data_IF_754130264286
#
_entry.id   IF_754130264286
#
_cell.length_a   1.000
_cell.length_b   1.000
_cell.length_c   1.000
_cell.angle_alpha   90.00
_cell.angle_beta   90.00
_cell.angle_gamma   90.00
#
_symmetry.space_group_name_H-M   'P 1'
#
loop_
_entity.id
_entity.type
_entity.pdbx_description
1 polymer ?
#
# COMPACT_ATOMS: atom_id res chain seq x y z
N UNK A 1 -1.25 10.11 4.05
CA UNK A 1 -1.24 10.88 2.46
C UNK A 1 -2.73 9.99 2.72
N UNK A 2 -3.61 10.89 1.71
CA UNK A 2 -4.89 10.61 1.04
C UNK A 2 -5.06 10.75 -0.36
N UNK A 3 -6.25 9.43 -0.72
CA UNK A 3 -6.52 9.31 -2.64
C UNK A 3 -7.58 10.02 -2.29
N UNK A 4 -8.12 10.49 -3.28
CA UNK A 4 -9.41 10.33 -4.13
C UNK A 4 -10.03 9.42 -3.95
N UNK A 5 -11.46 8.94 -3.62
CA UNK A 5 -12.07 8.10 -3.26
C UNK A 5 -13.66 8.81 -3.77
N UNK A 6 -14.13 7.90 -4.87
CA UNK A 6 -15.30 8.47 -5.09
C UNK A 6 -16.46 7.53 -3.79
N UNK A 7 -17.27 7.95 -3.63
CA UNK A 7 -18.95 7.62 -2.95
C UNK A 7 -18.74 6.39 -2.61
N UNK A 8 -19.07 5.96 -4.29
CA UNK A 8 -19.47 3.99 -4.55
C UNK A 8 -17.68 3.41 -3.93
N UNK A 9 -16.72 3.76 -4.05
CA UNK A 9 -15.83 3.40 -3.47
C UNK A 9 -15.08 3.19 -2.17
N UNK A 10 -15.66 4.47 -1.31
CA UNK A 10 -15.64 4.59 -0.46
C UNK A 10 -16.83 3.67 0.87
N UNK A 11 -18.02 3.23 -0.04
CA UNK A 11 -18.53 2.35 0.80
C UNK A 11 -18.39 0.97 0.60
N UNK A 12 -17.92 1.13 -0.46
CA UNK A 12 -16.97 -0.31 -0.96
C UNK A 12 -16.06 -1.10 -0.08
N UNK A 13 -14.99 -0.01 0.12
CA UNK A 13 -14.10 0.00 0.72
C UNK A 13 -14.85 -0.50 2.53
N UNK A 14 -15.94 0.48 3.03
CA UNK A 14 -15.93 -0.05 4.59
C UNK A 14 -16.83 -1.17 4.65
N UNK A 15 -17.77 -1.74 3.39
CA UNK A 15 -18.18 -2.80 3.58
C UNK A 15 -16.80 -3.73 3.35
N UNK A 16 -16.30 -4.00 3.10
CA UNK A 16 -14.87 -4.93 2.98
C UNK A 16 -13.82 -4.89 4.41
N UNK A 17 -13.50 -3.77 4.69
CA UNK A 17 -13.29 -3.77 6.21
C UNK A 17 -14.18 -4.86 6.82
N UNK A 18 -15.86 -4.26 7.24
CA UNK A 18 -16.61 -4.98 8.00
C UNK A 18 -17.03 -6.48 7.88
N UNK A 19 -16.58 -6.69 6.44
CA UNK A 19 -16.36 -8.26 5.91
C UNK A 19 -14.82 -8.63 6.59
N UNK A 20 -14.07 -8.33 6.47
CA UNK A 20 -12.70 -8.80 6.52
C UNK A 20 -12.17 -9.88 7.54
N UNK A 21 -12.80 -9.85 8.63
CA UNK A 21 -12.97 -10.69 10.33
C UNK A 21 -13.53 -12.30 9.94
N UNK A 22 -14.55 -12.13 8.90
CA UNK A 22 -15.20 -13.08 8.44
C UNK A 22 -14.64 -13.69 6.84
N UNK A 23 -14.33 -12.94 6.51
CA UNK A 23 -13.28 -13.60 5.36
C UNK A 23 -11.82 -14.12 5.40
N UNK A 24 -11.02 -13.94 6.35
CA UNK A 24 -10.22 -14.26 7.03
C UNK A 24 -10.03 -15.91 6.75
N UNK A 25 -8.81 -15.69 5.92
CA UNK A 25 -8.51 -17.50 6.06
C UNK A 25 -7.32 -17.97 6.17
N UNK A 26 -6.41 -16.98 6.29
CA UNK A 26 -5.10 -17.60 6.77
C UNK A 26 -4.64 -16.93 8.02
N UNK A 27 -3.32 -18.02 8.95
CA UNK A 27 -3.55 -17.40 9.96
C UNK A 27 -3.02 -15.36 10.32
N UNK A 28 -2.31 -15.17 9.42
CA UNK A 28 -1.96 -13.75 9.87
C UNK A 28 -2.82 -13.02 9.62
N UNK A 29 -3.96 -13.48 8.71
CA UNK A 29 -5.43 -12.33 8.44
C UNK A 29 -6.42 -12.44 9.66
N UNK A 30 -6.02 -13.34 10.19
CA UNK A 30 -6.98 -13.65 11.51
C UNK A 30 -6.44 -12.84 12.67
N UNK A 31 -5.02 -12.49 13.03
CA UNK A 31 -4.49 -11.65 14.01
C UNK A 31 -4.42 -10.36 13.70
N UNK A 32 -4.69 -9.77 12.16
CA UNK A 32 -5.19 -8.75 11.58
C UNK A 32 -6.39 -8.07 11.85
N UNK A 33 -7.44 -9.35 11.71
CA UNK A 33 -8.71 -8.94 11.68
C UNK A 33 -9.52 -7.89 12.78
N UNK A 34 -8.62 -7.83 14.17
CA UNK A 34 -8.77 -7.28 15.09
C UNK A 34 -8.24 -5.36 14.73
N UNK A 35 -7.40 -5.10 14.39
CA UNK A 35 -6.99 -4.07 14.29
C UNK A 35 -7.67 -3.40 13.09
N UNK A 36 -7.94 -4.44 11.71
CA UNK A 36 -8.80 -3.74 10.87
C UNK A 36 -9.79 -3.14 11.63
N UNK A 37 -10.61 -4.05 12.21
CA UNK A 37 -11.93 -3.36 12.78
C UNK A 37 -11.48 -1.82 13.66
N UNK A 38 -10.24 -2.05 14.57
CA UNK A 38 -10.27 -0.88 15.25
C UNK A 38 -9.78 0.27 14.32
N UNK A 39 -8.91 -0.01 13.27
CA UNK A 39 -8.62 1.24 12.96
C UNK A 39 -9.29 1.65 11.44
N UNK A 40 -10.00 0.90 11.32
CA UNK A 40 -11.20 0.89 10.13
C UNK A 40 -10.31 1.26 8.56
N UNK A 41 -9.23 0.23 9.07
CA UNK A 41 -8.22 0.42 7.42
C UNK A 41 -8.35 -0.70 6.90
N UNK A 42 -8.45 -0.99 5.68
CA UNK A 42 -8.26 -2.36 4.79
C UNK A 42 -7.22 -2.77 4.31
N UNK A 43 -6.35 -3.67 4.97
CA UNK A 43 -5.03 -3.84 4.76
C UNK A 43 -4.14 -4.40 2.87
N UNK A 44 -3.73 -3.28 2.42
CA UNK A 44 -3.40 -3.39 1.31
C UNK A 44 -2.33 -4.58 1.05
N UNK A 45 -1.44 -4.21 1.83
CA UNK A 45 0.18 -4.70 2.04
C UNK A 45 0.49 -4.80 3.22
N UNK A 46 1.29 -6.46 3.41
CA UNK A 46 2.11 -6.24 4.56
C UNK A 46 3.51 -6.29 4.30
N UNK A 47 4.31 -5.15 4.84
CA UNK A 47 5.77 -5.23 4.64
C UNK A 47 6.07 -5.32 6.04
N UNK A 48 7.58 -6.40 6.17
CA UNK A 48 8.11 -6.65 6.90
C UNK A 48 7.38 -6.79 8.71
N UNK A 49 7.25 -6.23 9.62
CA UNK A 49 6.41 -5.87 10.72
C UNK A 49 5.21 -4.67 10.68
N UNK A 50 5.30 -4.26 9.62
CA UNK A 50 3.99 -3.20 9.04
C UNK A 50 3.14 -3.87 8.29
N UNK A 51 1.87 -3.13 8.49
CA UNK A 51 0.66 -3.22 7.88
C UNK A 51 0.18 -1.94 7.33
N UNK A 52 0.24 -1.79 5.93
CA UNK A 52 -0.18 -0.76 5.61
C UNK A 52 -1.65 -0.83 5.30
N UNK A 53 -2.76 0.12 5.94
CA UNK A 53 -4.08 0.06 5.09
C UNK A 53 -4.75 1.13 4.67
N UNK A 54 -5.78 1.12 4.29
CA UNK A 54 -6.72 1.92 3.73
C UNK A 54 -8.10 2.49 4.39
N UNK A 55 -7.94 3.63 4.11
CA UNK A 55 -9.67 3.77 5.34
C UNK A 55 -10.68 4.14 3.80
N UNK A 56 -11.96 4.06 4.59
CA UNK A 56 -12.76 4.42 3.47
C UNK A 56 -13.08 5.88 2.97
N UNK A 57 -12.53 6.84 3.72
CA UNK A 57 -12.05 8.36 3.10
C UNK A 57 -10.79 8.71 2.17
N UNK A 58 -9.85 7.23 1.91
CA UNK A 58 -8.98 7.02 1.23
C UNK A 58 -7.75 7.78 2.00
N UNK A 59 -7.84 7.92 3.43
CA UNK A 59 -6.17 7.70 4.31
C UNK A 59 -5.48 6.77 3.98
N UNK A 60 -4.56 6.80 3.73
CA UNK A 60 -3.78 5.59 4.10
C UNK A 60 -2.91 5.58 5.19
N UNK A 61 -2.80 4.59 5.54
CA UNK A 61 -2.24 4.37 7.66
C UNK A 61 -1.15 3.32 7.45
N UNK A 62 -0.43 3.28 8.26
CA UNK A 62 0.50 2.11 8.93
C UNK A 62 0.35 1.52 10.08
N UNK A 63 -0.01 0.55 10.65
CA UNK A 63 0.46 -0.13 11.75
C UNK A 63 1.19 -1.56 11.95
N UNK A 64 1.66 -1.13 13.18
CA UNK A 64 2.29 -2.81 13.70
C UNK A 64 1.39 -3.21 14.77
N UNK A 65 1.35 -4.77 14.49
CA UNK A 65 0.96 -5.99 15.24
C UNK A 65 1.88 -6.70 15.87
N UNK A 66 3.14 -6.73 15.14
CA UNK A 66 3.68 -7.55 15.56
C UNK A 66 5.50 -7.09 16.55
N UNK A 67 6.46 -8.09 17.22
CA UNK A 67 7.09 -7.37 17.84
C UNK A 67 7.20 -7.71 19.02
N UNK A 68 8.58 -7.26 20.11
CA UNK A 68 8.35 -6.92 21.05
C UNK A 68 8.36 -5.67 21.54
N UNK A 69 8.02 -4.74 20.49
CA UNK A 69 7.42 -3.27 20.51
C UNK A 69 6.83 -2.59 19.29
N UNK A 70 5.17 -2.79 19.54
CA UNK A 70 4.23 -2.64 18.19
C UNK A 70 4.05 -0.79 18.98
N UNK A 71 3.76 -0.20 18.05
CA UNK A 71 3.52 1.31 18.49
C UNK A 71 2.16 1.20 18.41
N UNK A 72 1.46 2.12 19.53
CA UNK A 72 -0.05 2.14 19.60
C UNK A 72 -0.55 2.68 18.61
N UNK A 73 -1.65 2.47 17.90
CA UNK A 73 -2.65 3.04 17.22
C UNK A 73 -2.31 2.85 15.22
N UNK A 74 -2.11 3.88 14.58
CA UNK A 74 -2.05 4.17 13.49
C UNK A 74 -0.90 5.38 13.46
N UNK A 75 0.17 4.81 12.50
CA UNK A 75 1.00 6.09 11.72
C UNK A 75 0.84 6.51 10.44
N UNK A 76 0.49 8.09 10.36
CA UNK A 76 0.95 8.32 8.95
C UNK A 76 1.86 7.58 7.82
N UNK A 77 1.63 7.04 6.50
CA UNK A 77 2.87 7.02 5.70
C UNK A 77 3.22 8.45 5.01
N UNK A 78 4.56 8.39 5.29
CA UNK A 78 5.35 9.01 4.79
C UNK A 78 5.89 9.29 3.77
N UNK A 79 6.40 8.35 3.22
CA UNK A 79 6.87 7.94 2.02
C UNK A 79 6.06 7.74 0.74
N UNK A 80 6.28 8.18 -0.11
CA UNK A 80 5.70 8.32 -1.67
C UNK A 80 5.75 7.22 -2.27
N UNK A 81 6.49 6.61 -2.09
CA UNK A 81 6.86 5.25 -2.54
C UNK A 81 6.21 4.11 -2.09
N UNK A 82 6.30 3.77 -0.49
CA UNK A 82 5.55 3.39 0.31
C UNK A 82 3.76 3.30 0.20
N UNK A 83 3.58 4.69 -0.11
CA UNK A 83 2.26 4.49 -0.01
C UNK A 83 1.58 4.44 -1.65
N UNK A 84 2.47 4.63 -2.48
CA UNK A 84 1.80 3.79 -3.52
C UNK A 84 1.78 2.83 -4.01
N UNK A 85 2.87 1.97 -3.30
CA UNK A 85 3.05 0.36 -3.36
C UNK A 85 2.57 -0.04 -2.33
N UNK A 86 1.68 0.48 -1.67
CA UNK A 86 0.31 -0.08 -0.66
C UNK A 86 -0.98 0.02 -1.85
N UNK A 87 -1.01 0.95 -2.18
CA UNK A 87 -2.12 1.22 -3.71
C UNK A 87 -1.98 0.03 -4.84
N UNK A 88 -0.67 -0.12 -5.29
CA UNK A 88 -0.80 -0.65 -6.14
C UNK A 88 -0.81 -2.61 -5.63
N UNK A 89 -0.57 -2.89 -4.77
CA UNK A 89 -0.55 -4.17 -4.37
C UNK A 89 -2.13 -4.63 -3.70
N UNK A 90 -2.43 -3.34 -3.16
CA UNK A 90 -4.40 -3.49 -3.26
C UNK A 90 -4.76 -3.77 -4.23
N UNK A 91 -4.11 -3.03 -4.85
CA UNK A 91 -4.91 -2.83 -6.41
C UNK A 91 -5.09 -4.73 -7.17
N UNK A 92 -3.75 -5.03 -7.24
CA UNK A 92 -3.73 -6.64 -7.53
C UNK A 92 -4.64 -7.07 -6.27
N UNK A 93 -4.65 -7.33 -5.15
CA UNK A 93 -5.80 -8.07 -4.17
C UNK A 93 -7.18 -7.42 -4.81
N UNK A 94 -7.17 -6.54 -4.75
CA UNK A 94 -8.77 -5.92 -4.97
C UNK A 94 -9.00 -4.80 -6.29
N UNK A 95 -9.26 -5.57 -7.47
CA UNK A 95 -8.97 -4.92 -8.88
C UNK A 95 -10.03 -3.63 -8.66
N UNK A 96 -10.80 -3.35 -8.05
CA UNK A 96 -11.84 -2.41 -7.67
C UNK A 96 -10.63 -1.20 -7.55
N UNK A 97 -9.87 -1.17 -6.72
CA UNK A 97 -9.10 -0.35 -5.72
C UNK A 97 -7.89 0.35 -7.15
N UNK A 98 -8.28 -0.47 -7.83
CA UNK A 98 -7.44 0.11 -8.85
C UNK A 98 -7.75 1.81 -9.91
N UNK A 99 -8.45 1.95 -9.82
CA UNK A 99 -9.57 3.42 -10.04
C UNK A 99 -8.47 4.31 -8.81
N UNK A 100 -7.66 4.09 -7.80
CA UNK A 100 -7.29 5.22 -6.60
C UNK A 100 -5.41 5.34 -7.10
N UNK A 101 -5.13 4.31 -8.48
CA UNK A 101 -3.92 4.56 -8.97
C UNK A 101 -3.72 5.63 -9.70
N UNK A 102 -2.43 6.24 -9.80
CA UNK A 102 -2.64 7.33 -10.46
C UNK A 102 -2.69 7.10 -12.04
N UNK A 103 -3.30 7.84 -12.80
CA UNK A 103 -3.79 7.35 -14.39
C UNK A 103 -2.00 7.48 -15.05
N UNK A 104 -1.72 7.28 -15.78
CA UNK A 104 -0.52 7.32 -16.74
C UNK A 104 -0.27 8.48 -17.54
N UNK A 105 0.35 8.91 -17.19
CA UNK A 105 0.76 10.03 -18.37
C UNK A 105 0.96 9.77 -19.62
N UNK A 106 0.64 10.27 -20.82
CA UNK A 106 0.86 10.10 -22.05
C UNK A 106 2.24 10.17 -22.59
N UNK A 107 3.31 11.21 -21.78
CA UNK A 107 5.05 11.22 -22.40
C UNK A 107 5.45 10.06 -21.24
N UNK A 108 4.17 8.98 -20.01
CA UNK A 108 5.42 8.84 -19.37
C UNK A 108 5.96 7.24 -20.15
N UNK A 109 7.54 6.93 -19.41
CA UNK A 109 7.81 5.72 -19.99
C UNK A 109 8.34 4.69 -18.93
N UNK A 110 8.04 3.39 -19.77
CA UNK A 110 8.33 2.43 -19.09
C UNK A 110 9.76 2.69 -17.99
N UNK A 111 9.21 1.65 -16.79
CA UNK A 111 10.50 1.88 -15.77
C UNK A 111 11.28 1.14 -16.62
N UNK A 112 12.80 0.86 -16.06
CA UNK A 112 13.37 0.15 -16.53
C UNK A 112 13.64 -1.52 -15.55
N UNK A 113 13.21 -1.23 -14.26
CA UNK A 113 12.27 -2.53 -13.20
C UNK A 113 12.07 -3.66 -14.57
N UNK A 114 11.49 -3.39 -15.65
CA UNK A 114 11.00 -4.27 -15.79
C UNK A 114 9.63 -5.34 -15.66
N UNK A 115 9.04 -4.73 -14.36
CA UNK A 115 8.84 -5.76 -13.30
C UNK A 115 9.04 -6.47 -12.72
N UNK A 116 10.59 -6.90 -12.95
CA UNK A 116 11.28 -8.08 -12.12
C UNK A 116 10.76 -8.29 -10.85
N UNK A 117 10.47 -9.11 -10.29
CA UNK A 117 9.82 -10.24 -9.31
C UNK A 117 11.50 -10.78 -8.39
N UNK A 118 12.16 -9.99 -7.39
CA UNK A 118 12.88 -10.45 -7.18
C UNK A 118 13.40 -9.91 -5.61
N UNK A 119 12.83 -9.88 -4.23
CA UNK A 119 13.03 -10.46 -3.61
C UNK A 119 12.45 -11.04 -2.23
N UNK A 120 11.45 -12.27 -2.32
CA UNK A 120 10.14 -12.46 -1.18
C UNK A 120 10.00 -11.41 0.34
N UNK A 121 8.91 -12.18 1.20
CA UNK A 121 8.68 -10.70 2.40
C UNK A 121 10.17 -10.65 2.97
N UNK A 122 9.99 -9.13 2.52
CA UNK A 122 11.13 -8.25 2.40
C UNK A 122 11.46 -7.35 1.30
N UNK A 123 11.03 -7.89 -0.08
CA UNK A 123 11.55 -6.86 -1.46
C UNK A 123 11.48 -5.80 -1.27
N UNK A 124 12.43 -5.42 -1.52
CA UNK A 124 12.87 -3.69 -2.53
C UNK A 124 11.68 -3.20 -3.18
N UNK A 125 11.25 -2.26 -3.28
CA UNK A 125 10.43 -1.49 -4.00
C UNK A 125 11.12 -0.93 -4.88
N UNK A 126 11.14 -1.05 -6.44
CA UNK A 126 11.70 -0.36 -7.19
C UNK A 126 11.41 1.82 -7.00
N UNK A 127 12.52 2.19 -6.19
CA UNK A 127 12.54 3.42 -5.99
C UNK A 127 12.19 4.23 -7.11
N UNK A 128 11.70 4.05 -8.57
CA UNK A 128 12.06 5.11 -9.13
C UNK A 128 10.18 4.74 -9.88
N UNK A 129 9.44 3.94 -9.69
CA UNK A 129 8.25 3.46 -10.31
C UNK A 129 7.43 3.05 -8.97
N UNK A 130 7.69 2.88 -7.93
CA UNK A 130 6.99 2.33 -6.43
C UNK A 130 5.78 1.48 -6.76
N UNK A 131 6.14 0.09 -8.17
CA UNK A 131 5.33 -0.46 -8.48
C UNK A 131 3.92 -0.48 -9.58
N UNK A 132 4.23 1.04 -9.83
CA UNK A 132 3.09 1.78 -11.18
C UNK A 132 3.80 0.96 -12.52
N UNK A 133 5.16 0.42 -12.53
CA UNK A 133 5.95 -0.16 -13.89
C UNK A 133 6.61 1.18 -14.83
N UNK A 134 6.26 2.59 -14.76
CA UNK A 134 6.04 3.57 -15.43
C UNK A 134 7.06 4.59 -14.78
N UNK A 135 7.56 5.72 -15.42
CA UNK A 135 7.84 6.61 -15.12
C UNK A 135 7.57 8.02 -15.13
N UNK A 136 7.77 9.12 -14.68
CA UNK A 136 7.18 10.08 -15.79
C UNK A 136 8.50 11.10 -16.37
N UNK A 137 8.25 11.78 -17.49
CA UNK A 137 9.53 11.57 -18.67
C UNK A 137 10.40 12.82 -17.62
N UNK A 138 9.70 13.31 -17.33
CA UNK A 138 10.66 14.76 -16.29
C UNK A 138 10.68 14.31 -15.40
N UNK A 139 10.51 13.03 -14.34
CA UNK A 139 10.86 12.64 -12.73
C UNK A 139 12.38 13.15 -12.98
N UNK A 140 12.44 14.39 -11.90
CA UNK A 140 14.12 14.02 -11.43
C UNK A 140 14.82 12.27 -11.10
N UNK A 141 16.05 12.03 -11.14
CA UNK A 141 16.13 11.02 -10.65
C UNK A 141 15.92 11.34 -9.59
N UNK A 142 15.37 10.28 -8.74
CA UNK A 142 15.55 9.79 -7.04
C UNK A 142 16.51 9.87 -6.38
N UNK A 143 17.81 10.77 -5.78
CA UNK A 143 19.11 10.64 -5.42
C UNK A 143 19.35 9.78 -4.64
N UNK A 144 19.99 8.22 -5.37
CA UNK A 144 20.29 7.58 -4.45
C UNK A 144 20.53 8.16 -3.26
N UNK A 145 20.17 7.40 -2.20
CA UNK A 145 20.87 7.42 -0.73
C UNK A 145 21.96 7.06 -0.81
N UNK A 146 22.68 8.20 -0.42
CA UNK A 146 24.35 7.90 -0.42
C UNK A 146 24.75 6.79 0.67
N UNK A 147 24.82 5.27 0.25
CA UNK A 147 25.54 4.26 0.86
C UNK A 147 26.92 4.77 1.79
N UNK A 148 26.99 5.19 2.79
CA UNK A 148 28.22 5.28 3.48
C UNK A 148 27.94 4.32 4.46
N UNK A 149 29.13 3.56 3.99
CA UNK A 149 29.65 2.01 4.88
C UNK A 149 29.95 2.45 6.36
#
# INVERSE_FOLDING_TARGET
>A
MRVAVPPELSAWIAARIASYPAEATEPYHHWEAAAVGEFAALPLIRHWFETFGLRADGEVVRWSTDGDAPYPGTQPVEGRCDWLSALVEGARRWPELAALLPARPPAAVACRCVGHPAFEPGKFLCPECCGLRWVAADAEPVAAADGRA
#
